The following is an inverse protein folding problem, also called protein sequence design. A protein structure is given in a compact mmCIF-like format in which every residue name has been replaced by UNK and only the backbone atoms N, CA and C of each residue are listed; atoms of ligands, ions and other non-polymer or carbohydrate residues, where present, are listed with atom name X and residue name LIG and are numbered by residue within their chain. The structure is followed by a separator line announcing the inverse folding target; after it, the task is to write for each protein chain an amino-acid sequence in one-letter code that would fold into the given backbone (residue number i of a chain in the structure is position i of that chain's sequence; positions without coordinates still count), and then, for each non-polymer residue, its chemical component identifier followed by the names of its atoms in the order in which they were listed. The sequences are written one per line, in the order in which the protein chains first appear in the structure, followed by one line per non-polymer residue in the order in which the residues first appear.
data_IF_014296108701
#
_entry.id   IF_014296108701
#
_cell.length_a   1.000
_cell.length_b   1.000
_cell.length_c   1.000
_cell.angle_alpha   90.00
_cell.angle_beta   90.00
_cell.angle_gamma   90.00
#
_symmetry.space_group_name_H-M   'P 1'
#
loop_
_entity.id
_entity.type
_entity.pdbx_description
1 polymer ?
#
# COMPACT_ATOMS: atom_id res chain seq x y z
N UNK A 1 26.05 -11.65 23.93
CA UNK A 1 25.50 -10.97 24.20
C UNK A 1 23.91 -10.78 24.06
N UNK A 2 23.50 -11.41 25.09
CA UNK A 2 22.31 -11.68 25.86
C UNK A 2 21.35 -10.26 25.48
N UNK A 3 20.64 -10.51 24.43
CA UNK A 3 19.39 -9.25 24.14
C UNK A 3 18.17 -9.35 25.09
N UNK A 4 18.32 -8.78 26.31
CA UNK A 4 17.23 -8.72 26.83
C UNK A 4 16.14 -8.95 26.86
N UNK A 5 14.91 -9.81 27.29
CA UNK A 5 13.70 -10.39 27.08
C UNK A 5 12.62 -9.43 26.97
N UNK A 6 13.15 -8.48 27.34
CA UNK A 6 12.10 -6.87 27.50
C UNK A 6 12.44 -6.47 26.10
N UNK A 7 13.79 -6.43 25.24
CA UNK A 7 13.88 -5.87 24.20
C UNK A 7 13.44 -6.45 23.17
N UNK A 8 13.70 -8.17 23.21
CA UNK A 8 12.99 -8.47 22.30
C UNK A 8 11.08 -8.37 22.08
N UNK A 9 10.71 -8.41 23.04
CA UNK A 9 8.81 -7.81 23.30
C UNK A 9 8.54 -6.86 22.90
N UNK A 10 9.60 -5.99 22.99
CA UNK A 10 8.99 -4.28 22.39
C UNK A 10 9.45 -5.02 21.00
N UNK A 11 10.70 -5.20 20.69
CA UNK A 11 10.90 -5.62 18.87
C UNK A 11 9.81 -5.83 18.06
N UNK A 12 9.26 -7.38 19.05
CA UNK A 12 8.01 -8.25 18.41
C UNK A 12 6.89 -7.37 17.99
N UNK A 13 6.53 -6.29 19.44
CA UNK A 13 5.46 -5.59 19.34
C UNK A 13 5.12 -4.33 18.04
N UNK A 14 6.47 -3.63 18.06
CA UNK A 14 6.62 -2.57 17.10
C UNK A 14 6.86 -3.14 15.58
N UNK A 15 7.41 -4.76 15.27
CA UNK A 15 7.08 -4.89 14.15
C UNK A 15 5.65 -5.44 13.97
N UNK A 16 4.83 -6.02 14.93
CA UNK A 16 3.78 -6.40 14.39
C UNK A 16 3.03 -5.17 14.04
N UNK A 17 2.96 -4.13 15.30
CA UNK A 17 2.36 -2.56 14.57
C UNK A 17 2.16 -1.92 13.20
N UNK A 18 3.99 -2.04 12.78
CA UNK A 18 4.33 -1.11 11.70
C UNK A 18 4.02 -2.22 10.85
N UNK A 19 3.78 -3.78 10.72
CA UNK A 19 3.13 -4.94 10.00
C UNK A 19 1.20 -4.30 9.70
N UNK A 20 0.70 -3.97 11.25
CA UNK A 20 -0.71 -3.43 10.53
C UNK A 20 -0.59 -2.23 9.58
N UNK A 21 0.04 -1.24 9.92
CA UNK A 21 0.26 -0.45 9.42
C UNK A 21 0.12 -0.48 7.84
N UNK A 22 1.26 -1.01 7.32
CA UNK A 22 1.66 -1.47 6.14
C UNK A 22 -0.14 -2.28 5.48
N UNK A 23 -0.68 -2.97 6.42
CA UNK A 23 -1.97 -3.46 5.56
C UNK A 23 -2.82 -2.47 5.35
N UNK A 24 -3.21 -1.82 6.30
CA UNK A 24 -4.07 -0.64 6.67
C UNK A 24 -3.46 0.76 5.51
N UNK A 25 -2.65 0.80 5.10
CA UNK A 25 -1.58 1.73 4.15
C UNK A 25 -1.85 1.31 2.84
N UNK A 26 -1.63 -0.06 2.64
CA UNK A 26 -1.81 -1.16 1.29
C UNK A 26 -3.73 -0.65 0.54
N UNK A 27 -4.20 -0.80 1.87
CA UNK A 27 -5.74 -1.46 1.58
C UNK A 27 -6.26 -0.14 1.50
N UNK A 28 -5.95 0.93 2.34
CA UNK A 28 -6.56 2.31 2.30
C UNK A 28 -6.13 3.08 0.02
N UNK A 29 -4.39 2.60 0.10
CA UNK A 29 -4.19 3.01 -1.22
C UNK A 29 -5.10 2.39 -2.28
N UNK A 30 -5.34 1.03 -2.23
CA UNK A 30 -5.96 0.33 -2.94
C UNK A 30 -7.66 0.84 -3.32
N UNK A 31 -8.40 1.19 -2.47
CA UNK A 31 -9.60 1.83 -2.45
C UNK A 31 -9.52 3.13 -2.75
N UNK A 32 -8.51 3.77 -2.40
CA UNK A 32 -8.36 5.44 -2.78
C UNK A 32 -8.08 5.28 -4.69
N UNK A 33 -7.26 3.97 -5.26
CA UNK A 33 -7.07 4.23 -6.26
C UNK A 33 -8.44 3.74 -7.11
N UNK A 34 -8.96 2.77 -6.49
CA UNK A 34 -10.71 2.63 -7.11
C UNK A 34 -10.86 3.59 -6.97
N UNK A 35 -11.66 4.24 -6.04
CA UNK A 35 -12.15 5.82 -5.63
C UNK A 35 -11.82 6.69 -6.75
N UNK A 36 -10.61 6.90 -6.83
CA UNK A 36 -10.00 8.41 -7.27
C UNK A 36 -10.40 7.90 -9.24
N UNK A 37 -9.80 6.74 -9.74
CA UNK A 37 -9.77 5.91 -11.14
C UNK A 37 -11.50 6.31 -11.44
N UNK A 38 -12.37 5.73 -10.35
CA UNK A 38 -13.98 5.33 -10.56
C UNK A 38 -14.67 6.62 -10.85
N UNK A 39 -14.32 7.74 -9.64
CA UNK A 39 -15.27 8.76 -9.11
C UNK A 39 -14.80 9.85 -9.69
N UNK A 40 -13.16 10.22 -10.19
CA UNK A 40 -12.57 11.32 -10.16
C UNK A 40 -13.00 12.19 -11.88
N UNK A 41 -14.18 11.66 -12.76
CA UNK A 41 -13.97 11.55 -14.33
C UNK A 41 -15.06 12.45 -14.37
N UNK A 42 -15.93 13.19 -13.91
CA UNK A 42 -16.91 14.13 -14.02
C UNK A 42 -16.94 15.29 -13.79
N UNK A 43 -16.86 16.57 -14.01
CA UNK A 43 -17.32 17.75 -13.20
C UNK A 43 -18.43 18.12 -12.48
N UNK A 44 -19.20 17.17 -12.24
CA UNK A 44 -20.64 17.26 -11.29
C UNK A 44 -20.33 16.65 -10.19
N UNK A 45 -19.10 16.83 -9.47
CA UNK A 45 -19.11 16.25 -8.07
C UNK A 45 -18.57 17.64 -7.51
N UNK A 46 -19.53 17.90 -6.50
CA UNK A 46 -19.41 19.07 -5.50
C UNK A 46 -19.09 18.48 -4.03
N UNK A 47 -18.43 18.74 -3.33
CA UNK A 47 -18.28 18.24 -1.66
C UNK A 47 -18.85 19.52 -1.17
N UNK A 48 -19.98 19.29 -0.63
CA UNK A 48 -20.33 20.23 0.07
C UNK A 48 -20.90 22.02 -0.73
N UNK A 49 -20.99 22.03 -1.77
CA UNK A 49 -21.02 22.77 -3.39
C UNK A 49 -19.87 23.38 -3.40
N UNK A 50 -18.53 22.38 -3.12
CA UNK A 50 -17.22 22.85 -3.93
C UNK A 50 -16.14 21.90 -4.53
N UNK A 51 -16.08 22.12 -5.81
CA UNK A 51 -15.49 21.24 -6.71
C UNK A 51 -14.03 21.73 -6.10
N UNK A 52 -13.08 20.69 -6.68
CA UNK A 52 -12.01 20.83 -6.83
C UNK A 52 -11.22 20.28 -7.81
N UNK A 53 -10.78 21.03 -8.57
CA UNK A 53 -10.03 20.85 -9.55
C UNK A 53 -7.83 20.76 -9.63
N UNK A 54 -7.75 19.66 -10.81
CA UNK A 54 -6.22 20.40 -10.33
C UNK A 54 -5.98 20.66 -11.45
N UNK A 55 -4.90 21.89 -11.48
CA UNK A 55 -4.33 22.98 -12.46
C UNK A 55 -3.10 22.23 -13.06
N UNK A 56 -3.52 21.99 -14.47
CA UNK A 56 -2.65 21.30 -15.60
C UNK A 56 -1.45 22.53 -15.91
N UNK A 57 -1.77 23.68 -16.34
CA UNK A 57 -0.76 24.84 -16.57
C UNK A 57 -0.61 26.01 -15.54
N UNK A 58 0.35 26.64 -16.54
CA UNK A 58 0.74 27.97 -15.87
C UNK A 58 0.10 29.28 -15.97
N UNK A 59 -1.22 29.24 -16.75
CA UNK A 59 -1.54 30.71 -17.52
C UNK A 59 -2.28 31.42 -16.27
N UNK A 60 -2.60 31.17 -15.30
CA UNK A 60 -2.43 31.64 -14.01
C UNK A 60 -1.64 32.03 -12.55
N UNK A 61 -0.26 31.11 -13.58
CA UNK A 61 0.96 31.42 -12.79
C UNK A 61 1.64 33.08 -12.39
N UNK A 62 1.78 33.07 -11.23
CA UNK A 62 2.83 34.65 -11.03
C UNK A 62 3.57 34.82 -11.68
N UNK A 63 3.99 36.39 -12.63
CA UNK A 63 4.48 36.37 -13.37
C UNK A 63 4.66 38.30 -13.28
N UNK A 64 5.40 39.09 -14.03
CA UNK A 64 5.09 40.29 -13.96
C UNK A 64 4.05 40.87 -14.73
N UNK A 65 2.98 39.64 -15.65
CA UNK A 65 2.27 41.06 -15.61
C UNK A 65 1.38 40.79 -15.44
N UNK A 66 1.13 39.90 -13.71
CA UNK A 66 0.26 40.14 -12.79
C UNK A 66 0.38 40.38 -11.52
N UNK A 67 2.05 40.65 -11.41
CA UNK A 67 2.83 41.31 -10.25
C UNK A 67 1.79 41.40 -8.91
N UNK A 68 0.85 42.99 -9.34
CA UNK A 68 -0.14 43.39 -8.23
C UNK A 68 -1.55 42.66 -8.40
N UNK A 69 -1.48 41.04 -8.79
CA UNK A 69 -3.20 40.31 -8.72
C UNK A 69 -2.45 39.73 -7.42
N UNK A 70 -3.96 39.22 -6.43
CA UNK A 70 -3.87 38.51 -5.27
C UNK A 70 -4.19 37.02 -5.84
N UNK A 71 -4.53 37.00 -7.05
CA UNK A 71 -4.82 35.78 -7.21
C UNK A 71 -4.03 34.82 -8.17
N UNK A 72 -3.37 33.77 -7.74
CA UNK A 72 -2.57 33.44 -8.73
C UNK A 72 -2.06 31.25 -8.08
N UNK A 73 -2.16 30.49 -9.13
CA UNK A 73 -1.74 29.30 -8.92
C UNK A 73 -1.27 29.01 -10.11
N UNK A 74 -0.28 27.85 -9.84
CA UNK A 74 0.44 27.24 -10.57
C UNK A 74 -0.29 25.46 -10.99
N UNK A 75 0.65 25.18 -12.05
CA UNK A 75 0.34 23.64 -12.45
C UNK A 75 0.87 22.62 -11.34
N UNK A 76 -0.04 21.84 -10.51
CA UNK A 76 0.01 20.61 -9.40
C UNK A 76 -0.83 21.64 -8.48
N UNK A 77 -1.11 22.37 -8.62
CA UNK A 77 -2.26 23.00 -7.39
C UNK A 77 -3.36 22.51 -7.73
N UNK A 78 -4.56 22.55 -6.65
CA UNK A 78 -5.93 22.22 -6.81
C UNK A 78 -6.93 23.86 -6.76
N UNK A 79 -7.56 23.66 -7.24
CA UNK A 79 -8.27 24.96 -7.12
C UNK A 79 -10.32 24.83 -6.40
N UNK A 80 -10.30 25.62 -5.68
CA UNK A 80 -11.50 24.73 -4.53
C UNK A 80 -12.47 26.27 -5.70
N UNK A 81 -13.60 25.70 -6.10
CA UNK A 81 -14.64 25.99 -7.20
C UNK A 81 -15.84 25.84 -6.48
N UNK A 82 -16.63 27.01 -5.96
CA UNK A 82 -17.52 27.35 -5.34
C UNK A 82 -18.91 27.10 -6.98
N UNK A 83 -19.76 25.95 -6.59
CA UNK A 83 -20.88 25.90 -7.40
C UNK A 83 -21.79 27.45 -7.30
N UNK A 84 -22.38 27.77 -8.67
CA UNK A 84 -23.03 28.91 -8.62
C UNK A 84 -24.47 28.47 -9.23
N UNK A 85 -25.03 29.20 -8.95
CA UNK A 85 -26.97 29.19 -9.33
C UNK A 85 -26.62 30.12 -10.37
N UNK A 86 -28.20 30.35 -11.09
CA UNK A 86 -27.78 31.04 -12.40
C UNK A 86 -27.85 32.79 -12.18
N UNK A 87 -28.83 32.82 -10.82
CA UNK A 87 -28.59 33.98 -9.92
C UNK A 87 -26.99 34.76 -9.47
N UNK A 88 -26.55 33.70 -9.26
CA UNK A 88 -25.16 33.90 -8.89
C UNK A 88 -24.17 34.15 -10.18
N UNK A 89 -24.43 33.68 -11.09
CA UNK A 89 -23.49 33.83 -12.40
C UNK A 89 -24.23 35.08 -13.26
N UNK A 90 -25.09 35.77 -12.77
CA UNK A 90 -25.85 36.97 -13.24
C UNK A 90 -24.79 37.89 -12.58
N UNK A 91 -24.02 37.55 -11.49
CA UNK A 91 -23.45 38.99 -10.48
C UNK A 91 -22.13 38.65 -10.79
N UNK A 92 -21.64 37.90 -11.44
CA UNK A 92 -19.60 37.67 -12.25
C UNK A 92 -19.64 38.85 -12.71
N UNK A 93 -18.46 39.49 -12.20
CA UNK A 93 -17.79 40.61 -13.20
C UNK A 93 -16.53 40.93 -13.85
N UNK A 94 -15.86 41.25 -14.55
CA UNK A 94 -15.04 41.48 -14.64
C UNK A 94 -13.61 42.04 -13.19
N UNK A 95 -12.65 40.58 -13.40
CA UNK A 95 -11.52 40.42 -12.22
C UNK A 95 -12.22 39.08 -11.28
N UNK A 96 -12.85 38.65 -11.25
CA UNK A 96 -13.38 37.74 -10.98
C UNK A 96 -12.72 36.03 -11.55
N UNK A 97 -12.78 34.70 -10.86
CA UNK A 97 -11.94 34.23 -11.48
C UNK A 97 -13.06 32.98 -11.63
N UNK A 98 -13.10 32.29 -12.90
CA UNK A 98 -14.38 31.20 -13.16
C UNK A 98 -13.63 29.89 -13.58
N UNK A 99 -13.94 28.49 -13.10
CA UNK A 99 -13.89 27.57 -13.67
C UNK A 99 -14.84 26.87 -14.93
N UNK A 100 -14.65 27.06 -15.99
CA UNK A 100 -15.57 26.10 -17.23
C UNK A 100 -15.32 25.30 -17.96
N UNK A 101 -15.91 24.89 -18.67
CA UNK A 101 -15.88 23.70 -19.91
C UNK A 101 -15.05 24.39 -21.15
N UNK A 102 -14.23 24.33 -21.21
CA UNK A 102 -13.60 24.82 -22.31
C UNK A 102 -14.37 24.47 -23.87
N UNK A 103 -14.43 25.37 -24.91
CA UNK A 103 -15.43 25.21 -26.18
C UNK A 103 -14.11 25.68 -27.40
N UNK A 104 -12.62 26.07 -27.17
CA UNK A 104 -11.91 27.17 -27.00
C UNK A 104 -11.27 25.36 -28.32
N UNK A 105 -10.88 25.58 -29.71
CA UNK A 105 -10.38 24.57 -30.47
C UNK A 105 -9.25 23.75 -29.87
N UNK A 106 -8.24 24.28 -29.12
CA UNK A 106 -6.91 23.37 -28.41
C UNK A 106 -7.45 23.01 -26.90
N UNK A 107 -8.56 23.65 -26.17
CA UNK A 107 -8.87 22.86 -25.11
C UNK A 107 -10.71 22.19 -24.65
N UNK A 108 -10.94 21.91 -25.76
CA UNK A 108 -12.55 21.17 -26.18
C UNK A 108 -12.50 20.74 -25.18
N UNK A 109 -13.73 20.69 -24.28
CA UNK A 109 -14.29 20.01 -23.42
C UNK A 109 -13.21 19.72 -21.87
N UNK A 110 -12.00 20.55 -21.67
CA UNK A 110 -11.16 20.71 -21.13
C UNK A 110 -11.90 21.88 -19.80
N UNK A 111 -11.41 21.35 -18.44
CA UNK A 111 -11.94 22.23 -17.04
C UNK A 111 -10.48 23.32 -17.29
N UNK A 112 -10.84 24.60 -17.33
CA UNK A 112 -10.63 25.91 -17.72
C UNK A 112 -10.81 26.68 -16.35
N UNK A 113 -9.61 27.53 -15.80
CA UNK A 113 -9.85 28.20 -14.73
C UNK A 113 -9.19 29.68 -15.21
N UNK A 114 -9.93 30.30 -15.41
CA UNK A 114 -9.09 31.87 -16.07
C UNK A 114 -10.35 32.64 -15.33
N UNK A 115 -9.41 33.79 -15.51
CA UNK A 115 -10.29 35.35 -14.69
C UNK A 115 -10.77 36.09 -15.61
N UNK A 116 -12.00 36.48 -15.76
CA UNK A 116 -13.35 37.58 -16.39
C UNK A 116 -12.39 39.08 -16.31
N UNK A 117 -12.04 39.17 -18.00
CA UNK A 117 -11.76 40.38 -18.78
C UNK A 117 -13.04 41.74 -18.64
N UNK A 118 -14.12 40.83 -19.02
CA UNK A 118 -15.12 41.76 -19.90
C UNK A 118 -16.65 40.78 -19.92
N UNK A 119 -17.39 41.33 -19.24
CA UNK A 119 -18.98 40.78 -19.41
C UNK A 119 -20.02 41.16 -20.90
N UNK A 120 -20.21 40.30 -21.45
CA UNK A 120 -20.96 40.53 -22.69
C UNK A 120 -22.24 40.75 -22.33
N UNK A 121 -23.06 41.96 -22.68
CA UNK A 121 -24.49 41.67 -22.50
C UNK A 121 -25.20 41.65 -24.22
N UNK A 122 -26.64 41.27 -24.42
CA UNK A 122 -27.35 41.28 -24.94
C UNK A 122 -27.84 42.61 -25.41
N UNK A 123 -28.60 43.17 -26.09
CA UNK A 123 -29.77 44.61 -26.23
C UNK A 123 -30.42 44.65 -25.18
N UNK A 124 -30.91 43.54 -24.40
CA UNK A 124 -31.91 43.39 -23.88
C UNK A 124 -30.65 44.32 -22.49
N UNK A 125 -29.97 43.59 -22.21
CA UNK A 125 -29.05 43.40 -21.03
C UNK A 125 -28.65 42.53 -20.37
N UNK A 126 -29.14 41.18 -20.68
CA UNK A 126 -28.71 40.35 -20.13
C UNK A 126 -27.42 39.59 -20.37
N UNK A 127 -26.58 39.13 -19.67
CA UNK A 127 -25.65 38.50 -20.07
C UNK A 127 -25.56 37.67 -20.97
N UNK A 128 -24.55 37.28 -21.75
CA UNK A 128 -24.83 36.40 -23.11
C UNK A 128 -23.19 35.51 -22.84
N UNK A 129 -22.31 36.20 -22.14
CA UNK A 129 -21.05 35.55 -22.13
C UNK A 129 -19.98 36.57 -21.34
N UNK A 130 -18.63 35.49 -21.18
CA UNK A 130 -17.44 36.05 -20.76
C UNK A 130 -16.40 36.23 -21.60
N UNK A 131 -15.57 37.42 -21.77
CA UNK A 131 -14.39 37.31 -22.30
C UNK A 131 -13.54 36.92 -21.10
N UNK A 132 -12.94 35.42 -21.27
CA UNK A 132 -11.72 35.58 -19.92
C UNK A 132 -10.86 35.33 -20.70
N UNK A 133 -9.51 35.33 -19.65
CA UNK A 133 -8.34 35.27 -19.94
C UNK A 133 -7.11 34.42 -18.89
N UNK A 134 -5.87 33.88 -18.98
CA UNK A 134 -5.07 33.59 -18.39
C UNK A 134 -4.18 34.79 -17.66
N UNK A 135 -4.15 35.10 -16.46
CA UNK A 135 -3.46 36.45 -16.29
C UNK A 135 -2.25 36.29 -15.91
N UNK A 136 -1.15 35.69 -16.58
CA UNK A 136 0.03 35.31 -16.57
C UNK A 136 0.18 35.35 -18.25
N UNK A 137 -0.63 35.02 -19.05
CA UNK A 137 -0.27 35.41 -20.66
C UNK A 137 -1.02 36.85 -20.82
N UNK A 138 -1.47 37.16 -20.57
CA UNK A 138 -2.31 38.60 -20.41
C UNK A 138 -3.52 38.45 -21.87
N UNK A 139 -3.14 37.40 -22.62
CA UNK A 139 -4.02 37.00 -23.81
C UNK A 139 -5.81 36.45 -23.28
N UNK A 140 -6.40 37.00 -24.28
CA UNK A 140 -7.96 36.40 -23.95
C UNK A 140 -7.72 34.60 -24.49
N UNK A 141 -8.93 34.30 -24.16
CA UNK A 141 -9.17 33.00 -24.66
C UNK A 141 -10.05 33.25 -25.94
N UNK A 142 -9.76 31.62 -27.25
CA UNK A 142 -10.42 32.11 -28.11
C UNK A 142 -12.00 32.36 -27.88
N UNK A 143 -12.69 31.75 -27.65
CA UNK A 143 -14.20 32.19 -27.39
C UNK A 143 -14.62 32.86 -26.10
N UNK A 144 -15.91 33.24 -26.39
CA UNK A 144 -16.33 33.82 -25.02
C UNK A 144 -17.54 32.78 -24.44
N UNK A 145 -17.00 32.74 -23.47
CA UNK A 145 -17.64 31.82 -22.17
C UNK A 145 -19.31 32.14 -22.26
N UNK A 146 -20.19 31.19 -22.64
CA UNK A 146 -21.62 31.44 -22.29
C UNK A 146 -21.70 30.48 -20.80
N UNK A 147 -22.56 31.21 -20.03
CA UNK A 147 -23.21 30.89 -19.02
C UNK A 147 -23.27 29.71 -18.31
N UNK A 148 -23.81 28.79 -19.31
CA UNK A 148 -24.09 27.50 -19.01
C UNK A 148 -22.51 26.84 -19.29
N UNK A 149 -21.55 27.28 -19.45
CA UNK A 149 -20.43 26.29 -19.34
C UNK A 149 -19.82 26.84 -17.84
N UNK A 150 -20.31 27.73 -17.20
CA UNK A 150 -19.40 27.90 -15.85
C UNK A 150 -19.94 26.93 -15.16
N UNK A 151 -18.88 26.40 -14.53
CA UNK A 151 -18.76 25.15 -13.69
C UNK A 151 -18.66 25.62 -11.90
N UNK A 152 -18.63 27.25 -11.82
CA UNK A 152 -18.15 28.00 -10.73
C UNK A 152 -17.66 29.03 -10.53
N UNK A 153 -17.67 29.19 -9.80
CA UNK A 153 -16.31 30.51 -9.12
C UNK A 153 -15.25 30.05 -8.15
N UNK A 154 -13.95 30.39 -8.52
CA UNK A 154 -12.86 30.24 -7.46
C UNK A 154 -13.11 30.82 -6.41
N UNK A 155 -12.50 30.09 -4.85
CA UNK A 155 -12.79 30.50 -3.66
C UNK A 155 -11.37 30.79 -2.91
N UNK A 156 -10.65 29.79 -3.58
CA UNK A 156 -8.98 29.42 -2.93
C UNK A 156 -8.37 28.25 -3.40
N UNK A 157 -7.22 27.79 -3.40
CA UNK A 157 -6.78 26.66 -3.63
C UNK A 157 -5.65 26.03 -2.57
N UNK A 158 -5.59 24.96 -2.78
CA UNK A 158 -4.47 24.37 -1.95
C UNK A 158 -3.06 24.11 -2.84
N UNK A 159 -2.09 24.39 -2.37
CA UNK A 159 -0.66 24.56 -3.34
C UNK A 159 0.05 23.35 -3.24
N UNK A 160 0.38 23.02 -4.31
CA UNK A 160 0.87 21.50 -4.84
C UNK A 160 0.20 20.17 -4.43
N UNK A 161 -0.66 20.25 -3.88
CA UNK A 161 -1.11 18.58 -3.60
C UNK A 161 -1.68 18.17 -4.77
N UNK A 162 -2.36 18.92 -5.58
CA UNK A 162 -2.40 18.38 -7.00
C UNK A 162 -1.47 17.34 -7.66
N UNK A 163 -0.40 17.27 -7.03
CA UNK A 163 0.81 17.14 -7.86
C UNK A 163 0.94 15.80 -7.28
N UNK A 164 0.31 15.61 -5.71
CA UNK A 164 0.39 13.80 -5.37
C UNK A 164 -0.66 12.87 -6.44
N UNK A 165 -1.68 13.99 -6.21
CA UNK A 165 -2.84 13.06 -7.12
C UNK A 165 -2.43 12.82 -8.57
N UNK A 166 -1.70 13.71 -9.52
CA UNK A 166 -1.06 13.38 -10.55
C UNK A 166 -0.10 12.14 -10.46
N UNK A 167 0.76 12.13 -9.84
CA UNK A 167 1.67 11.29 -9.18
C UNK A 167 1.39 9.83 -8.83
N UNK A 168 -0.22 9.74 -8.09
CA UNK A 168 -0.36 8.76 -8.00
C UNK A 168 -1.45 7.84 -9.06
N UNK A 169 -1.92 8.86 -9.77
CA UNK A 169 -2.48 8.48 -11.00
C UNK A 169 -1.55 8.24 -12.40
N UNK A 170 0.01 8.36 -12.00
CA UNK A 170 0.56 8.02 -13.53
C UNK A 170 1.46 6.54 -13.47
N UNK A 171 1.54 6.12 -13.99
CA UNK A 171 2.27 4.33 -13.93
C UNK A 171 3.13 4.22 -13.00
N UNK A 172 4.18 5.35 -13.14
CA UNK A 172 4.84 5.19 -11.47
C UNK A 172 4.71 5.45 -10.27
N UNK A 173 3.14 6.34 -10.10
CA UNK A 173 2.62 6.32 -8.81
C UNK A 173 2.08 5.31 -8.78
N UNK A 174 1.67 3.97 -9.38
CA UNK A 174 0.91 3.14 -9.18
C UNK A 174 1.75 2.15 -8.66
N UNK A 175 3.12 1.96 -8.92
CA UNK A 175 4.13 0.90 -8.41
C UNK A 175 4.44 1.44 -7.83
N UNK A 176 5.02 2.55 -7.45
CA UNK A 176 5.40 2.98 -5.83
C UNK A 176 4.40 2.84 -5.48
N UNK A 177 2.91 3.10 -4.86
CA UNK A 177 2.22 3.65 -3.94
C UNK A 177 1.45 1.74 -3.39
N UNK A 178 1.52 0.97 -4.58
CA UNK A 178 0.43 -0.03 -4.65
C UNK A 178 1.99 -1.36 -4.14
N UNK A 179 2.60 -1.32 -5.56
CA UNK A 179 3.71 -2.34 -5.35
C UNK A 179 4.66 -2.43 -4.34
N UNK A 180 4.88 -1.28 -4.48
CA UNK A 180 6.56 -1.53 -3.22
C UNK A 180 5.86 -1.57 -2.00
N UNK A 181 4.40 -1.43 -1.27
CA UNK A 181 4.13 -1.58 0.28
C UNK A 181 3.70 -3.11 0.23
N UNK A 182 3.56 -3.50 -1.19
CA UNK A 182 3.18 -5.03 -1.28
C UNK A 182 4.16 -6.19 -1.16
N UNK A 183 5.25 -6.00 -2.17
CA UNK A 183 6.30 -6.22 -1.75
C UNK A 183 7.17 -6.40 -0.52
N UNK A 184 7.17 -5.33 -0.02
CA UNK A 184 7.91 -5.17 1.66
C UNK A 184 6.84 -6.24 2.48
N UNK A 185 5.49 -6.62 2.50
CA UNK A 185 4.49 -7.36 3.07
C UNK A 185 5.25 -8.71 2.71
N UNK A 186 5.50 -9.27 1.52
CA UNK A 186 5.71 -10.77 1.24
C UNK A 186 6.99 -10.83 1.74
N UNK A 187 7.97 -9.80 1.57
CA UNK A 187 9.42 -9.82 1.90
C UNK A 187 9.45 -10.04 3.09
N UNK A 188 8.65 -9.52 4.52
CA UNK A 188 8.60 -9.32 5.98
C UNK A 188 8.04 -10.89 6.06
N UNK A 189 6.92 -11.07 5.60
CA UNK A 189 5.98 -12.49 5.97
C UNK A 189 7.05 -13.29 5.76
N UNK A 190 7.40 -13.73 4.54
CA UNK A 190 8.94 -14.55 3.66
C UNK A 190 9.47 -14.54 4.59
N UNK A 191 10.22 -13.77 5.48
CA UNK A 191 11.33 -13.77 6.35
C UNK A 191 10.79 -14.52 7.89
N UNK A 192 9.57 -14.17 8.31
CA UNK A 192 8.99 -14.69 9.55
C UNK A 192 8.64 -16.26 9.09
N UNK A 193 7.94 -16.57 7.90
CA UNK A 193 7.84 -18.05 7.59
C UNK A 193 8.99 -19.01 7.97
N UNK A 194 10.07 -18.23 7.21
CA UNK A 194 11.45 -18.80 7.42
C UNK A 194 11.85 -19.15 8.70
N UNK A 195 12.05 -17.42 9.38
CA UNK A 195 12.22 -18.13 11.08
C UNK A 195 11.14 -18.93 11.58
N UNK A 196 10.33 -18.94 11.58
CA UNK A 196 9.49 -20.07 12.04
C UNK A 196 9.90 -21.69 11.55
N UNK A 197 10.10 -21.53 10.49
CA UNK A 197 10.33 -23.08 9.74
C UNK A 197 11.73 -23.61 10.67
N UNK A 198 12.75 -22.28 10.96
CA UNK A 198 13.94 -23.01 11.50
C UNK A 198 13.44 -23.50 12.72
N UNK A 199 12.67 -22.63 13.64
CA UNK A 199 12.54 -23.14 15.03
C UNK A 199 11.60 -24.52 15.16
N UNK A 200 10.87 -25.08 14.49
CA UNK A 200 10.27 -25.77 14.13
C UNK A 200 11.60 -27.21 14.14
N UNK A 201 12.31 -26.88 12.97
CA UNK A 201 13.10 -27.51 12.65
C UNK A 201 14.02 -28.08 13.84
N UNK A 202 14.52 -26.93 14.28
CA UNK A 202 14.99 -26.68 15.93
C UNK A 202 14.66 -27.65 16.99
N UNK A 203 13.32 -27.28 16.95
CA UNK A 203 12.53 -28.38 18.06
C UNK A 203 12.52 -29.70 18.07
N UNK A 204 12.01 -29.76 16.88
CA UNK A 204 11.95 -31.49 16.23
C UNK A 204 13.30 -32.34 15.90
N UNK A 205 14.32 -31.63 15.54
CA UNK A 205 15.80 -32.24 15.79
C UNK A 205 16.23 -31.94 17.24
N UNK A 206 15.98 -31.77 18.58
CA UNK A 206 15.81 -31.36 20.30
C UNK A 206 15.30 -32.87 20.84
N UNK A 207 13.68 -32.70 20.00
CA UNK A 207 12.81 -33.82 20.12
C UNK A 207 13.57 -35.24 20.02
N UNK A 208 14.07 -35.38 18.84
CA UNK A 208 14.60 -36.43 18.71
C UNK A 208 15.76 -37.00 18.97
N UNK A 209 16.87 -35.90 19.47
CA UNK A 209 18.25 -36.36 20.38
C UNK A 209 17.81 -36.67 21.64
N UNK A 210 16.69 -35.92 22.29
CA UNK A 210 16.59 -36.74 23.50
C UNK A 210 15.82 -38.08 23.29
N UNK A 211 15.30 -38.77 22.34
CA UNK A 211 14.62 -39.71 22.85
C UNK A 211 15.69 -41.01 21.70
N UNK A 212 16.67 -40.24 21.05
CA UNK A 212 17.60 -41.30 21.06
C UNK A 212 18.69 -41.87 22.10
N UNK A 213 18.78 -40.21 22.89
CA UNK A 213 19.50 -40.41 23.83
C UNK A 213 19.05 -41.40 24.97
N UNK A 214 17.52 -41.25 24.80
CA UNK A 214 16.57 -42.23 25.94
C UNK A 214 16.88 -43.51 25.94
N UNK A 215 16.62 -43.72 24.45
CA UNK A 215 16.81 -45.16 23.98
C UNK A 215 18.42 -45.72 24.24
N UNK A 216 19.29 -45.06 23.85
CA UNK A 216 20.74 -45.45 24.27
C UNK A 216 21.13 -45.55 25.70
N UNK A 217 20.39 -44.67 26.59
CA UNK A 217 20.25 -45.36 28.17
C UNK A 217 19.71 -46.67 28.69
N UNK A 218 18.31 -47.04 28.02
CA UNK A 218 17.86 -48.14 28.04
C UNK A 218 18.88 -49.11 27.52
N UNK A 219 19.16 -48.82 26.13
CA UNK A 219 20.03 -50.28 25.79
C UNK A 219 21.01 -50.40 26.48
N UNK A 220 21.54 -49.49 27.00
CA UNK A 220 22.69 -49.79 28.07
C UNK A 220 22.35 -50.48 29.50
N UNK A 221 21.12 -50.10 29.91
CA UNK A 221 20.85 -51.00 31.08
C UNK A 221 20.34 -52.18 30.90
N UNK A 222 19.69 -52.34 29.36
CA UNK A 222 19.33 -53.61 29.29
C UNK A 222 20.98 -54.79 29.08
N UNK A 223 21.98 -54.01 28.52
CA UNK A 223 23.24 -54.22 28.61
C UNK A 223 23.98 -54.85 29.93
N UNK A 224 23.59 -54.05 30.43
CA UNK A 224 24.49 -53.71 31.83
C UNK A 224 23.53 -55.48 33.33
N UNK A 225 22.36 -55.17 32.59
CA UNK A 225 21.41 -56.49 33.16
C UNK A 225 21.39 -57.27 32.40
N UNK A 226 21.75 -57.78 31.47
CA UNK A 226 22.30 -58.75 30.79
C UNK A 226 23.38 -59.48 31.01
N UNK A 227 24.63 -58.57 31.66
CA UNK A 227 26.08 -59.30 31.74
C UNK A 227 26.00 -59.79 33.33
N UNK A 228 25.01 -58.85 34.17
CA UNK A 228 24.62 -59.08 35.41
C UNK A 228 24.04 -60.75 35.68
N UNK A 229 23.00 -61.38 34.84
CA UNK A 229 22.31 -62.29 34.19
C UNK A 229 23.15 -63.30 33.75
N UNK A 230 24.13 -63.29 33.27
CA UNK A 230 25.51 -64.17 32.87
C UNK A 230 26.29 -64.51 33.74
N UNK A 231 26.60 -63.01 34.58
CA UNK A 231 27.52 -63.85 35.77
C UNK A 231 27.05 -64.59 36.79
N UNK A 232 25.70 -64.26 37.36
CA UNK A 232 24.71 -65.26 37.92
C UNK A 232 24.61 -66.23 37.38
N UNK A 233 24.46 -66.72 36.14
CA UNK A 233 24.34 -67.74 35.84
C UNK A 233 25.58 -68.73 35.43
N UNK A 234 26.85 -68.03 35.37
CA UNK A 234 27.96 -69.19 36.13
C UNK A 234 27.96 -69.09 37.18
N UNK A 235 28.15 -68.50 37.90
CA UNK A 235 28.03 -68.28 39.84
C UNK A 235 27.02 -69.68 40.14
N UNK A 236 25.92 -69.77 39.34
CA UNK A 236 25.26 -71.10 39.91
C UNK A 236 25.56 -72.59 39.20
N UNK A 237 26.17 -72.03 37.76
CA UNK A 237 27.30 -73.41 37.31
C UNK A 237 28.44 -73.95 37.95
N UNK A 238 28.63 -72.68 38.81
CA UNK A 238 30.10 -73.21 39.65
C UNK A 238 29.48 -73.64 41.00
N UNK A 239 28.56 -73.61 41.32
CA UNK A 239 28.01 -74.03 43.06
C UNK A 239 27.30 -75.07 42.87
N UNK A 240 26.60 -75.69 41.69
CA UNK A 240 26.21 -77.07 40.87
C UNK A 240 26.79 -78.26 40.87
N UNK A 241 28.47 -77.99 41.35
CA UNK A 241 29.38 -78.76 40.69
C UNK A 241 29.21 -79.99 39.81
N UNK A 242 29.57 -79.71 38.66
CA UNK A 242 30.23 -80.59 37.68
C UNK A 242 28.76 -81.93 37.41
N UNK A 243 28.36 -81.69 35.66
CA UNK A 243 28.44 -82.65 35.35
C UNK A 243 28.43 -82.70 34.04
N UNK A 244 28.97 -83.35 32.97
CA UNK A 244 28.75 -82.28 31.52
C UNK A 244 27.40 -82.73 30.89
N UNK A 245 26.98 -82.39 30.20
CA UNK A 245 25.71 -82.98 29.79
C UNK A 245 26.41 -82.60 28.24
N UNK A 246 26.18 -83.69 27.22
CA UNK A 246 26.80 -83.23 25.93
C UNK A 246 25.61 -82.83 25.05
N UNK A 247 26.32 -81.97 24.14
CA UNK A 247 25.78 -81.18 22.94
C UNK A 247 24.80 -82.64 22.11
N UNK A 248 23.86 -82.52 21.78
CA UNK A 248 23.26 -82.81 20.34
C UNK A 248 23.86 -82.32 18.77
N UNK A 249 24.03 -82.66 17.96
CA UNK A 249 24.42 -82.26 16.97
C UNK A 249 23.42 -81.26 16.09
N UNK A 250 23.90 -79.98 15.36
CA UNK A 250 23.61 -79.36 14.21
C UNK A 250 22.98 -79.95 12.95
N UNK A 251 21.47 -80.07 13.17
CA UNK A 251 20.76 -80.01 11.96
C UNK A 251 20.85 -78.84 11.07
N UNK A 252 21.11 -78.89 9.93
CA UNK A 252 21.26 -78.11 8.66
C UNK A 252 19.85 -78.38 7.91
N UNK A 253 19.41 -77.40 7.61
CA UNK A 253 18.39 -77.55 6.52
C UNK A 253 17.83 -76.38 6.13
N UNK A 254 18.39 -76.27 4.84
CA UNK A 254 18.78 -75.59 3.57
C UNK A 254 17.29 -75.15 3.01
N UNK A 255 17.90 -74.42 2.23
CA UNK A 255 16.78 -74.08 0.80
C UNK A 255 15.72 -72.80 0.78
N UNK A 256 15.84 -72.00 0.26
CA UNK A 256 15.31 -71.50 -1.01
C UNK A 256 14.04 -71.10 -1.39
N UNK A 257 13.79 -69.88 -1.77
CA UNK A 257 13.02 -69.80 -2.77
C UNK A 257 11.68 -69.48 -2.65
N UNK A 258 10.99 -68.12 -2.44
CA UNK A 258 10.79 -67.28 -3.61
C UNK A 258 10.77 -65.93 -3.72
#
# INVERSE_FOLDING_TARGET
MQVNDKTKKIVNISLKVVTWLLIAFTVFMMIFTIVTVTTVDKNERSIFGVKFYIVTSNSMSKSENNKDMDIHFNAGDIVLIKDLSDNEKAELKAGDVIAFLSTNSVSYGETVTHMIREVKYNDEGKIVGFVTYGTNTGTNDEKVVEPEYILGQYTGKLPGVGNFFVFVKSTPGYIVCILVPFLLLILYNGVNVIRLFRQYKKEQTAVMEAERAEIAEERKKNEDMLRELQALKEQLERQNGGTPTETPPAETENSSDT
#
